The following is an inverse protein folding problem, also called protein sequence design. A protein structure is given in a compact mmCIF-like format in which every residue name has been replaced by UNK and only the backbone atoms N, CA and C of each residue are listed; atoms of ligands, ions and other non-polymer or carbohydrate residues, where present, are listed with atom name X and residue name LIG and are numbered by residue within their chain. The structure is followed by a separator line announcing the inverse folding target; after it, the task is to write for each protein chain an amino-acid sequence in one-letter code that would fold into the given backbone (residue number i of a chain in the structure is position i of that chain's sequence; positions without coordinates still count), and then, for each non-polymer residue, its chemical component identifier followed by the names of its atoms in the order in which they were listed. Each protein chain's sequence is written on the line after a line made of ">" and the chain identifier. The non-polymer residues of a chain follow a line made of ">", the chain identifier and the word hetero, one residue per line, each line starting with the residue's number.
data_IF_824976369233
#
_entry.id   IF_824976369233
#
_cell.length_a   1.000
_cell.length_b   1.000
_cell.length_c   1.000
_cell.angle_alpha   90.00
_cell.angle_beta   90.00
_cell.angle_gamma   90.00
#
_symmetry.space_group_name_H-M   'P 1'
#
loop_
_entity.id
_entity.type
_entity.pdbx_description
1 polymer ?
#
# COMPACT_ATOMS: atom_id res chain seq x y z
N UNK A 1 11.86 -23.73 11.79
CA UNK A 1 11.64 -23.03 12.88
C UNK A 1 11.01 -21.93 12.59
N UNK A 2 10.18 -21.50 13.51
CA UNK A 2 9.03 -19.81 12.82
C UNK A 2 9.56 -19.18 14.18
N UNK A 3 10.12 -18.20 13.15
CA UNK A 3 10.29 -16.87 13.99
C UNK A 3 9.52 -15.36 13.27
N UNK A 4 9.33 -14.38 14.25
CA UNK A 4 8.55 -12.94 13.88
C UNK A 4 9.17 -12.41 13.31
N UNK A 5 10.67 -12.28 13.39
CA UNK A 5 11.54 -11.68 12.18
C UNK A 5 12.83 -12.05 12.28
N UNK A 6 13.76 -11.48 11.42
CA UNK A 6 14.86 -11.92 10.66
C UNK A 6 15.60 -11.17 10.27
N UNK A 7 17.05 -11.22 10.17
CA UNK A 7 17.45 -10.44 8.98
C UNK A 7 18.61 -11.30 7.84
N UNK A 8 17.93 -11.14 6.59
CA UNK A 8 18.15 -11.74 5.28
C UNK A 8 19.09 -10.90 5.05
N UNK A 9 20.34 -11.93 4.43
CA UNK A 9 21.54 -11.00 3.88
C UNK A 9 21.95 -11.29 2.47
N UNK A 10 21.55 -10.72 1.47
CA UNK A 10 21.95 -11.07 0.00
C UNK A 10 22.61 -9.96 -1.18
N UNK A 11 23.84 -10.25 -1.67
CA UNK A 11 24.53 -9.22 -2.45
C UNK A 11 25.07 -8.20 -1.86
N UNK A 12 25.43 -8.41 -0.58
CA UNK A 12 25.99 -7.61 0.55
C UNK A 12 25.17 -6.59 1.31
N UNK A 13 23.74 -6.66 1.13
CA UNK A 13 22.65 -6.22 1.85
C UNK A 13 22.01 -6.66 2.54
N UNK A 14 21.58 -6.03 3.85
CA UNK A 14 21.29 -6.51 4.65
C UNK A 14 19.29 -6.30 4.59
N UNK A 15 18.10 -7.39 5.04
CA UNK A 15 17.17 -6.69 4.85
C UNK A 15 16.56 -7.18 6.36
N UNK A 16 15.82 -6.54 7.14
CA UNK A 16 14.96 -6.71 8.21
C UNK A 16 13.72 -7.20 7.29
N UNK A 17 13.37 -8.91 7.52
CA UNK A 17 12.45 -9.79 7.53
C UNK A 17 11.28 -9.07 8.50
N UNK A 18 10.30 -9.06 8.50
CA UNK A 18 8.66 -8.55 8.74
C UNK A 18 7.56 -9.09 9.00
N UNK A 19 6.68 -9.58 9.42
CA UNK A 19 5.35 -9.73 9.11
C UNK A 19 4.60 -7.94 8.81
N UNK A 20 5.06 -7.23 10.12
CA UNK A 20 4.53 -5.90 9.57
C UNK A 20 3.38 -5.58 10.94
N UNK A 21 3.06 -6.39 11.29
CA UNK A 21 1.66 -6.84 12.99
C UNK A 21 2.08 -5.95 14.12
N UNK A 22 3.11 -5.80 14.22
CA UNK A 22 3.18 -4.99 15.27
C UNK A 22 2.84 -3.54 15.33
N UNK A 23 2.24 -2.71 14.21
CA UNK A 23 1.75 -1.90 14.03
C UNK A 23 -0.07 -1.71 13.93
N UNK A 24 -0.46 -3.08 14.49
CA UNK A 24 -2.04 -3.40 14.73
C UNK A 24 -2.44 -2.77 14.75
N UNK A 25 -2.67 -2.03 15.87
CA UNK A 25 -3.56 -0.74 16.60
C UNK A 25 -4.21 0.04 15.25
N UNK A 26 -4.15 0.16 14.48
CA UNK A 26 -4.60 0.90 13.37
C UNK A 26 -5.31 0.20 12.26
N UNK A 27 -5.07 -1.04 11.90
CA UNK A 27 -5.38 -1.65 10.80
C UNK A 27 -6.97 -2.18 10.44
N UNK A 28 -7.83 -2.16 12.04
CA UNK A 28 -9.14 -2.60 11.84
C UNK A 28 -9.97 -2.25 10.61
N UNK A 29 -9.77 -0.61 10.56
CA UNK A 29 -10.59 0.21 10.33
C UNK A 29 -10.42 -0.15 8.31
N UNK A 30 -9.83 -0.44 7.68
CA UNK A 30 -9.52 -0.49 6.22
C UNK A 30 -10.45 -1.53 5.31
N UNK A 31 -9.96 -2.50 5.88
CA UNK A 31 -10.71 -3.60 4.86
C UNK A 31 -11.69 -3.59 4.19
N UNK A 32 -12.82 -2.53 3.96
CA UNK A 32 -13.32 -2.01 3.14
C UNK A 32 -13.25 -0.93 2.26
N UNK A 33 -12.67 -0.39 1.96
CA UNK A 33 -12.02 0.23 1.00
C UNK A 33 -11.47 -0.17 -0.05
N UNK A 34 -10.88 -1.12 0.10
CA UNK A 34 -10.17 -1.98 -1.21
C UNK A 34 -11.39 -2.20 -2.10
N UNK A 35 -12.86 -2.76 -1.39
CA UNK A 35 -14.24 -3.14 -2.57
C UNK A 35 -14.82 -1.79 -3.30
N UNK A 36 -13.96 -0.83 -3.22
CA UNK A 36 -14.65 0.31 -4.00
C UNK A 36 -13.99 0.62 -4.99
N UNK A 37 -13.98 -0.24 -6.28
CA UNK A 37 -13.74 -0.30 -7.29
C UNK A 37 -14.62 1.17 -8.23
N UNK A 38 -14.42 2.08 -8.66
CA UNK A 38 -15.21 2.58 -9.91
C UNK A 38 -16.62 2.64 -10.04
N UNK A 39 -16.96 1.42 -10.14
CA UNK A 39 -18.73 0.89 -9.90
C UNK A 39 -19.44 1.03 -8.25
N UNK A 40 -18.09 1.10 -7.58
CA UNK A 40 -18.99 1.37 -6.44
C UNK A 40 -19.08 2.91 -6.02
N UNK A 41 -18.18 3.38 -6.36
CA UNK A 41 -18.20 5.16 -6.32
C UNK A 41 -19.23 5.60 -7.19
N UNK A 42 -19.85 5.23 -8.50
CA UNK A 42 -20.70 5.46 -8.72
C UNK A 42 -22.24 5.27 -8.03
N UNK A 43 -22.59 3.91 -7.87
CA UNK A 43 -23.28 3.76 -6.79
C UNK A 43 -23.42 4.70 -5.39
N UNK A 44 -22.24 4.99 -5.16
CA UNK A 44 -22.79 5.94 -3.41
C UNK A 44 -22.41 6.99 -4.12
N UNK A 45 -22.40 7.37 -5.06
CA UNK A 45 -23.14 9.09 -5.73
C UNK A 45 -24.52 8.97 -6.31
N UNK A 46 -25.27 7.91 -6.62
CA UNK A 46 -26.70 8.16 -6.59
C UNK A 46 -26.58 7.99 -4.89
N UNK A 47 -26.47 6.49 -4.54
CA UNK A 47 -27.00 6.93 -3.08
C UNK A 47 -27.11 8.30 -2.36
N UNK A 48 -26.05 9.09 -2.20
CA UNK A 48 -25.71 10.02 -1.91
C UNK A 48 -27.05 11.49 -2.09
N UNK A 49 -27.34 11.01 -3.88
CA UNK A 49 -28.71 12.23 -4.18
C UNK A 49 -29.49 11.76 -3.41
N UNK A 50 -30.11 10.33 -3.76
CA UNK A 50 -31.33 9.98 -3.19
C UNK A 50 -31.48 10.07 -1.63
N UNK A 51 -30.12 10.00 -0.84
CA UNK A 51 -30.32 10.12 0.67
C UNK A 51 -30.46 11.39 0.80
N UNK A 52 -29.89 12.50 0.08
CA UNK A 52 -29.75 13.89 0.68
C UNK A 52 -31.33 14.19 -0.03
N UNK A 53 -32.07 14.04 -1.21
CA UNK A 53 -33.49 14.16 -1.51
C UNK A 53 -34.39 14.13 -0.22
N UNK A 54 -33.99 12.68 0.43
CA UNK A 54 -35.25 12.29 1.92
C UNK A 54 -34.91 13.70 2.72
N UNK A 55 -33.67 13.78 3.37
CA UNK A 55 -33.24 14.14 4.28
C UNK A 55 -33.89 16.09 3.68
N UNK A 56 -33.05 16.73 2.75
CA UNK A 56 -33.67 17.62 2.48
C UNK A 56 -35.81 17.88 2.08
N UNK A 57 -36.27 17.21 1.76
CA UNK A 57 -37.63 16.76 2.23
C UNK A 57 -38.27 16.76 3.80
N UNK A 58 -37.02 16.42 4.56
CA UNK A 58 -37.15 16.54 6.22
C UNK A 58 -36.59 17.94 6.63
N UNK A 59 -36.33 18.62 6.30
CA UNK A 59 -35.64 20.17 6.94
C UNK A 59 -34.40 19.86 7.02
N UNK A 60 -33.70 18.73 6.56
CA UNK A 60 -32.37 18.39 7.30
C UNK A 60 -31.27 19.08 6.31
N UNK A 61 -29.97 19.60 6.84
CA UNK A 61 -29.53 20.02 6.28
C UNK A 61 -28.31 18.90 5.39
N UNK A 62 -27.90 19.43 3.79
CA UNK A 62 -27.23 18.26 3.14
C UNK A 62 -26.22 17.75 3.70
N UNK A 63 -25.57 16.55 3.21
CA UNK A 63 -24.89 15.69 3.53
C UNK A 63 -23.98 14.67 2.74
N UNK A 64 -23.03 15.50 2.56
CA UNK A 64 -22.24 14.73 1.73
C UNK A 64 -21.05 13.41 1.84
N UNK A 65 -21.80 12.21 1.67
CA UNK A 65 -20.95 11.30 1.35
C UNK A 65 -20.14 11.02 0.90
N UNK A 66 -19.59 11.94 0.13
CA UNK A 66 -18.31 11.85 -0.72
C UNK A 66 -17.48 12.76 0.00
N UNK A 67 -17.68 13.62 0.95
CA UNK A 67 -16.47 14.31 1.84
C UNK A 67 -16.05 13.30 2.93
N UNK A 68 -17.46 12.20 3.54
CA UNK A 68 -17.01 11.34 4.34
C UNK A 68 -15.89 10.54 3.88
N UNK A 69 -15.79 9.66 2.57
CA UNK A 69 -14.83 8.87 1.48
C UNK A 69 -14.08 9.43 1.56
N UNK A 70 -14.07 10.92 0.71
CA UNK A 70 -12.77 11.38 0.79
C UNK A 70 -11.63 11.08 1.59
N UNK A 71 -12.47 11.78 3.05
CA UNK A 71 -11.51 11.97 4.42
C UNK A 71 -11.44 10.10 4.79
N UNK A 72 -11.80 9.48 4.43
CA UNK A 72 -11.48 7.94 4.97
C UNK A 72 -10.86 7.31 3.66
N UNK A 73 -10.51 8.14 2.41
CA UNK A 73 -9.79 7.43 1.82
C UNK A 73 -8.19 8.30 1.75
N UNK A 74 -8.41 9.53 2.55
CA UNK A 74 -7.01 10.45 2.71
C UNK A 74 -6.28 9.49 4.02
N UNK A 75 -7.30 9.18 5.01
CA UNK A 75 -7.09 8.48 6.21
C UNK A 75 -6.42 6.88 5.75
N UNK A 76 -6.82 6.51 4.66
CA UNK A 76 -6.13 5.16 3.81
C UNK A 76 -4.83 5.52 3.98
N UNK A 77 -4.47 6.53 2.78
CA UNK A 77 -3.03 6.75 2.24
C UNK A 77 -2.32 7.46 3.44
N UNK A 78 -2.56 8.09 4.68
CA UNK A 78 -2.04 8.50 5.30
C UNK A 78 -1.38 7.47 6.40
N UNK A 79 -2.32 6.09 6.81
CA UNK A 79 -2.01 5.29 7.46
C UNK A 79 -1.03 4.10 6.54
N UNK A 80 -0.82 4.22 5.13
CA UNK A 80 -0.31 3.45 4.12
C UNK A 80 1.40 3.71 4.22
N UNK A 81 1.33 5.02 4.39
CA UNK A 81 2.85 5.98 4.86
C UNK A 81 3.16 6.48 6.07
N UNK A 82 2.28 6.30 6.72
CA UNK A 82 2.63 5.79 8.08
C UNK A 82 3.14 4.99 8.66
N UNK A 83 2.83 3.70 8.07
CA UNK A 83 3.14 2.49 8.27
C UNK A 83 4.46 1.88 7.41
N UNK A 84 4.38 2.82 6.21
CA UNK A 84 5.84 2.62 5.59
C UNK A 84 6.94 3.45 6.04
N UNK A 85 7.21 4.25 6.98
CA UNK A 85 7.77 5.05 7.76
C UNK A 85 8.27 4.53 8.59
N UNK A 86 7.69 4.02 9.60
CA UNK A 86 7.97 3.16 10.85
C UNK A 86 8.40 2.15 10.67
N UNK A 87 8.77 1.38 9.37
CA UNK A 87 9.25 0.15 8.94
C UNK A 87 10.43 0.21 8.49
N UNK A 88 10.66 1.78 7.69
CA UNK A 88 11.57 2.02 7.40
C UNK A 88 12.83 2.75 8.32
N UNK A 89 12.81 3.63 10.06
CA UNK A 89 12.56 3.87 10.79
C UNK A 89 13.38 2.26 11.33
N UNK A 90 12.54 1.12 11.63
CA UNK A 90 12.54 0.27 12.20
C UNK A 90 14.55 -0.50 11.28
N UNK A 91 14.38 -0.57 9.97
CA UNK A 91 14.96 -0.80 9.58
C UNK A 91 16.45 -0.21 9.77
N UNK A 92 16.41 0.62 9.75
CA UNK A 92 17.61 1.73 9.90
C UNK A 92 17.88 1.74 11.48
N UNK A 93 17.30 1.53 12.82
CA UNK A 93 17.13 1.06 13.85
C UNK A 93 18.05 0.52 14.01
N UNK A 94 17.76 -0.92 13.01
CA UNK A 94 18.35 -2.74 12.84
C UNK A 94 19.65 -2.33 12.28
N UNK A 95 20.64 -1.44 11.52
CA UNK A 95 21.25 -1.60 10.40
C UNK A 95 20.97 -2.19 9.50
N UNK A 96 19.92 -2.26 9.13
CA UNK A 96 19.66 -2.86 7.72
C UNK A 96 19.48 -1.63 6.63
N UNK A 97 20.16 -2.19 5.27
CA UNK A 97 19.84 -1.56 4.22
C UNK A 97 18.34 -1.76 3.33
N UNK A 98 17.53 -2.51 3.85
CA UNK A 98 16.14 -2.27 3.31
C UNK A 98 15.14 -3.21 4.69
N UNK A 99 13.98 -3.45 4.25
CA UNK A 99 13.31 -4.06 4.82
C UNK A 99 12.08 -5.22 3.74
N UNK A 100 12.08 -6.10 4.26
CA UNK A 100 10.80 -6.88 3.37
C UNK A 100 9.51 -7.26 4.67
N UNK A 101 8.50 -7.03 4.02
CA UNK A 101 7.34 -7.08 4.58
C UNK A 101 5.67 -7.68 4.00
N UNK A 102 5.05 -7.55 4.46
CA UNK A 102 3.54 -7.88 4.10
C UNK A 102 2.38 -7.01 4.50
N UNK A 103 1.51 -7.92 5.15
CA UNK A 103 0.52 -7.36 6.06
C UNK A 103 -0.29 -6.19 5.51
N UNK A 104 0.10 -4.93 4.95
CA UNK A 104 -1.18 -4.14 4.43
C UNK A 104 -1.70 -4.37 3.09
N UNK A 105 -1.14 -5.51 2.59
CA UNK A 105 -1.63 -6.22 1.21
C UNK A 105 -1.84 -4.81 -0.13
N UNK A 106 -0.28 -4.33 0.41
CA UNK A 106 -0.08 -3.03 -0.71
C UNK A 106 1.45 -3.82 -1.17
N UNK A 107 1.31 -4.07 -2.38
CA UNK A 107 2.50 -4.64 -2.67
C UNK A 107 3.91 -3.53 -3.08
N UNK A 108 4.99 -3.16 -3.10
CA UNK A 108 5.78 -2.20 -2.97
C UNK A 108 7.34 -2.61 -3.46
N UNK A 109 8.23 -1.81 -3.73
CA UNK A 109 9.61 -1.93 -4.23
C UNK A 109 10.25 -0.43 -4.60
N UNK A 110 10.25 -0.17 -3.70
CA UNK A 110 11.00 1.14 -3.49
C UNK A 110 11.81 2.12 -2.62
N UNK A 111 12.52 3.05 -2.62
CA UNK A 111 13.17 3.06 -1.95
C UNK A 111 12.23 4.75 -1.09
N UNK A 112 13.00 4.46 0.07
CA UNK A 112 13.00 5.54 0.98
C UNK A 112 14.95 6.16 1.59
N UNK A 113 14.99 7.03 0.84
CA UNK A 113 16.29 7.49 1.12
C UNK A 113 16.86 6.56 0.74
N UNK A 114 18.15 5.65 1.87
CA UNK A 114 18.89 4.87 1.43
C UNK A 114 18.44 3.16 1.98
N UNK A 115 16.48 3.54 2.40
CA UNK A 115 16.80 2.17 2.90
C UNK A 115 15.56 1.78 1.23
N UNK A 116 15.30 0.31 1.09
CA UNK A 116 15.31 -0.84 0.14
C UNK A 116 14.03 -0.71 0.57
N UNK A 117 12.60 -0.46 0.85
CA UNK A 117 11.00 -0.73 1.23
C UNK A 117 10.51 -1.70 0.07
N UNK A 118 10.07 -3.07 0.60
CA UNK A 118 9.81 -4.10 -0.41
C UNK A 118 8.51 -5.01 0.59
N UNK A 119 7.42 -4.67 -0.29
CA UNK A 119 6.10 -5.24 0.62
C UNK A 119 5.99 -6.52 -0.47
N UNK A 120 5.49 -7.93 -0.04
CA UNK A 120 4.89 -8.58 -1.35
C UNK A 120 3.51 -9.23 -1.65
N UNK A 121 2.79 -7.61 -1.05
CA UNK A 121 1.31 -7.90 -1.05
C UNK A 121 0.69 -8.93 -0.33
N UNK A 122 -0.08 -9.71 -1.22
CA UNK A 122 -0.96 -10.76 -0.73
C UNK A 122 -1.34 -11.50 -1.73
N UNK A 123 -1.75 -12.97 -1.49
CA UNK A 123 -2.00 -14.00 -2.34
C UNK A 123 -3.90 -13.98 -2.03
N UNK A 124 -4.47 -13.11 -2.10
CA UNK A 124 -6.11 -12.78 -1.53
C UNK A 124 -6.38 -11.98 -2.96
N UNK A 125 -5.97 -11.01 -2.70
CA UNK A 125 -6.58 -9.65 -3.22
C UNK A 125 -5.50 -9.30 -4.24
N UNK A 126 -4.40 -8.81 -4.58
CA UNK A 126 -3.14 -8.70 -5.08
C UNK A 126 -2.53 -9.85 -6.04
N UNK A 127 -2.31 -11.17 -5.37
CA UNK A 127 -2.07 -12.30 -6.03
C UNK A 127 -0.22 -11.91 -6.59
N UNK A 128 0.44 -11.33 -5.79
CA UNK A 128 1.70 -10.59 -5.77
C UNK A 128 2.78 -11.70 -4.86
N UNK A 129 3.82 -11.60 -5.38
CA UNK A 129 5.58 -11.98 -4.79
C UNK A 129 6.47 -11.30 -4.91
N UNK A 130 7.24 -11.02 -4.15
CA UNK A 130 8.76 -10.51 -3.97
C UNK A 130 9.23 -11.73 -4.80
N UNK A 131 10.34 -11.07 -5.87
CA UNK A 131 10.93 -12.34 -6.03
C UNK A 131 12.53 -11.56 -6.10
N UNK A 132 13.56 -12.06 -5.92
CA UNK A 132 15.38 -11.75 -6.02
C UNK A 132 15.78 -12.29 -6.80
N UNK A 133 16.26 -12.24 -7.77
CA UNK A 133 17.49 -12.61 -9.24
C UNK A 133 18.62 -12.98 -8.66
N UNK A 134 19.60 -13.65 -9.30
CA UNK A 134 20.94 -13.92 -9.59
C UNK A 134 21.53 -12.75 -9.24
N UNK A 135 21.40 -11.93 -9.34
CA UNK A 135 22.32 -9.85 -9.27
C UNK A 135 22.09 -9.63 -8.58
N UNK A 136 20.91 -10.22 -7.65
CA UNK A 136 20.13 -9.43 -6.11
C UNK A 136 19.19 -8.19 -6.74
N UNK A 137 18.77 -8.05 -7.57
CA UNK A 137 17.60 -7.47 -8.18
C UNK A 137 16.30 -7.79 -7.30
N UNK A 138 15.27 -7.03 -6.98
CA UNK A 138 13.89 -7.39 -6.22
C UNK A 138 12.82 -6.97 -7.54
N UNK A 139 12.13 -8.03 -7.91
CA UNK A 139 10.89 -7.86 -8.73
C UNK A 139 9.56 -7.76 -8.08
N UNK A 140 8.45 -7.31 -7.97
CA UNK A 140 7.33 -7.78 -7.65
C UNK A 140 6.59 -8.84 -8.94
N UNK A 141 6.19 -9.83 -8.84
CA UNK A 141 5.43 -10.38 -9.53
C UNK A 141 3.83 -10.69 -9.42
N UNK A 142 3.07 -11.00 -10.52
CA UNK A 142 1.67 -10.90 -10.30
C UNK A 142 1.36 -11.84 -11.07
N UNK A 143 0.08 -12.59 -10.16
CA UNK A 143 0.08 -14.03 -10.74
C UNK A 143 -1.38 -13.61 -11.69
N UNK A 144 -1.48 -13.90 -12.94
CA UNK A 144 -2.60 -13.51 -13.71
C UNK A 144 -2.49 -14.64 -14.91
N UNK A 145 -4.10 -15.33 -14.70
CA UNK A 145 -4.85 -16.70 -15.35
C UNK A 145 -3.29 -17.50 -15.48
N UNK A 146 -2.74 -17.63 -14.91
CA UNK A 146 -1.73 -18.80 -15.05
C UNK A 146 -0.03 -18.34 -15.90
N UNK A 147 -0.39 -16.96 -15.77
CA UNK A 147 0.82 -16.64 -16.40
C UNK A 147 1.26 -15.45 -15.17
N UNK A 148 2.97 -15.59 -14.81
CA UNK A 148 3.35 -14.69 -13.98
C UNK A 148 4.19 -13.66 -15.03
N UNK A 149 3.35 -12.32 -14.49
CA UNK A 149 4.03 -10.95 -15.16
C UNK A 149 5.11 -10.29 -14.43
N UNK A 150 5.61 -9.67 -15.06
CA UNK A 150 6.85 -8.98 -14.35
C UNK A 150 6.33 -7.44 -14.51
N UNK A 151 6.28 -7.21 -13.28
CA UNK A 151 6.10 -5.25 -13.29
C UNK A 151 6.77 -4.88 -13.53
N UNK A 152 7.46 -3.98 -15.28
CA UNK A 152 8.73 -3.32 -15.25
C UNK A 152 8.25 -2.47 -15.21
N UNK A 153 8.20 -1.51 -13.50
CA UNK A 153 7.70 -0.44 -13.19
C UNK A 153 8.72 0.38 -13.61
N UNK A 154 10.43 0.04 -14.19
CA UNK A 154 12.08 0.86 -14.42
C UNK A 154 11.02 2.44 -15.70
N UNK A 155 9.81 2.68 -15.69
CA UNK A 155 9.39 3.55 -17.00
C UNK A 155 8.87 4.82 -16.61
N UNK A 156 8.72 4.69 -15.25
CA UNK A 156 7.81 5.74 -14.44
C UNK A 156 7.85 6.87 -13.43
N UNK A 157 9.54 6.87 -13.28
CA UNK A 157 10.44 7.94 -12.96
C UNK A 157 10.79 9.16 -13.23
N UNK A 158 11.07 9.45 -14.23
CA UNK A 158 11.49 10.13 -15.17
C UNK A 158 10.48 11.33 -15.39
N UNK A 159 9.97 11.53 -14.52
CA UNK A 159 9.10 13.11 -14.77
C UNK A 159 9.49 13.66 -14.32
N UNK A 160 11.20 14.76 -14.99
CA UNK A 160 11.53 15.82 -14.21
C UNK A 160 10.89 17.10 -14.28
N UNK A 161 10.58 17.65 -13.56
CA UNK A 161 9.81 18.58 -13.09
C UNK A 161 11.14 19.66 -14.12
N UNK A 162 11.51 20.35 -14.79
CA UNK A 162 12.15 21.48 -15.01
C UNK A 162 11.29 22.57 -14.95
N UNK A 163 11.48 22.75 -13.75
CA UNK A 163 10.76 24.80 -13.02
C UNK A 163 11.58 25.06 -14.26
N UNK A 164 11.40 26.08 -14.82
CA UNK A 164 11.69 27.60 -15.68
C UNK A 164 11.70 28.50 -14.79
N UNK A 165 12.46 29.24 -14.40
CA UNK A 165 13.39 29.86 -13.93
C UNK A 165 12.13 31.26 -15.05
#
# INVERSE_FOLDING_TARGET
>A
RIVKDCIYESHGRRYYVTHGDIFDTVTTQMKWLAKLGDTGYTFLLWLNKVYNLRRMKQGKPYYSLSQSIKNRVKTAVSYISDFEKELVGLARAKKCDGVICGHIHHPANTFYEDIHYLNSGDWVETLSALTEDEDGNWTIRYFDSGLLKEDNHKEKQTISITIAS
#
